data_IF_229019385046
#
_entry.id   IF_229019385046
#
_cell.length_a   1.000
_cell.length_b   1.000
_cell.length_c   1.000
_cell.angle_alpha   90.00
_cell.angle_beta   90.00
_cell.angle_gamma   90.00
#
_symmetry.space_group_name_H-M   'P 1'
#
loop_
_entity.id
_entity.type
_entity.pdbx_description
1 polymer ?
#
# COMPACT_ATOMS: atom_id res chain seq x y z
N UNK A 1 -2.27 2.82 -68.59
CA UNK A 1 -1.72 3.07 -67.63
C UNK A 1 -1.04 2.28 -66.97
N UNK A 2 0.28 1.98 -67.21
CA UNK A 2 1.79 1.30 -66.37
C UNK A 2 1.53 1.97 -65.24
N UNK A 3 1.47 1.45 -64.22
CA UNK A 3 1.91 1.61 -62.57
C UNK A 3 3.41 1.32 -62.23
N UNK A 4 4.04 2.50 -62.36
CA UNK A 4 5.58 2.75 -62.27
C UNK A 4 4.95 1.95 -60.56
N UNK A 5 6.15 0.67 -60.40
CA UNK A 5 6.79 0.18 -59.76
C UNK A 5 7.86 0.81 -58.69
N UNK A 6 7.46 1.16 -57.16
CA UNK A 6 7.97 2.00 -56.15
C UNK A 6 9.51 1.85 -56.31
N UNK A 7 10.58 2.97 -56.62
CA UNK A 7 12.00 2.88 -56.93
C UNK A 7 12.67 1.89 -55.85
N UNK A 8 12.45 0.99 -54.72
CA UNK A 8 12.80 0.32 -54.39
C UNK A 8 12.77 -1.24 -54.91
N UNK A 9 11.87 -1.06 -55.68
CA UNK A 9 12.12 -2.07 -56.64
C UNK A 9 13.08 -2.64 -57.70
N UNK A 10 13.86 -1.74 -57.66
CA UNK A 10 15.07 -1.65 -58.55
C UNK A 10 16.37 -2.29 -58.15
N UNK A 11 16.48 -2.42 -56.97
CA UNK A 11 17.16 -2.86 -56.43
C UNK A 11 17.31 -4.52 -56.45
N UNK A 12 18.58 -5.01 -56.38
CA UNK A 12 19.34 -6.70 -56.54
C UNK A 12 18.10 -6.97 -56.05
N UNK A 13 17.34 -8.27 -56.75
CA UNK A 13 16.20 -8.49 -56.65
C UNK A 13 16.51 -9.87 -55.15
N UNK A 14 17.84 -10.02 -54.78
CA UNK A 14 18.15 -10.80 -53.98
C UNK A 14 17.64 -10.20 -52.26
N UNK A 15 18.00 -8.48 -52.24
CA UNK A 15 18.01 -7.65 -51.68
C UNK A 15 16.33 -6.95 -51.07
N UNK A 16 15.85 -6.99 -52.10
CA UNK A 16 14.48 -6.97 -52.13
C UNK A 16 13.49 -8.25 -50.97
N UNK A 17 13.65 -9.12 -51.27
CA UNK A 17 13.35 -10.46 -50.79
C UNK A 17 13.73 -11.06 -49.70
N UNK A 18 14.55 -10.29 -49.33
CA UNK A 18 15.60 -10.71 -47.79
C UNK A 18 14.87 -8.95 -47.12
N UNK A 19 14.86 -8.48 -47.37
CA UNK A 19 13.80 -6.82 -46.78
C UNK A 19 12.30 -7.44 -46.66
N UNK A 20 11.82 -8.32 -47.60
CA UNK A 20 10.23 -8.36 -47.42
C UNK A 20 10.13 -9.76 -46.00
N UNK A 21 10.91 -10.21 -46.30
CA UNK A 21 10.72 -11.72 -45.28
C UNK A 21 11.20 -10.93 -43.84
N UNK A 22 12.54 -10.02 -43.94
CA UNK A 22 12.38 -9.11 -42.50
C UNK A 22 11.49 -8.53 -42.21
N UNK A 23 10.30 -7.91 -43.16
CA UNK A 23 9.44 -7.25 -43.04
C UNK A 23 7.78 -7.70 -42.79
N UNK A 24 7.96 -8.70 -43.41
CA UNK A 24 7.05 -9.92 -42.27
C UNK A 24 7.10 -10.83 -41.17
N UNK A 25 8.52 -11.39 -40.93
CA UNK A 25 9.00 -11.87 -39.81
C UNK A 25 8.61 -10.22 -38.49
N UNK A 26 9.16 -9.14 -38.99
CA UNK A 26 8.74 -7.92 -37.45
C UNK A 26 7.65 -7.90 -37.63
N UNK A 27 6.72 -8.59 -38.50
CA UNK A 27 5.10 -8.24 -38.46
C UNK A 27 4.50 -9.45 -37.53
N UNK A 28 4.88 -10.68 -38.17
CA UNK A 28 4.79 -11.79 -37.28
C UNK A 28 4.78 -11.40 -35.87
N UNK A 29 6.52 -11.20 -35.56
CA UNK A 29 7.08 -11.14 -34.32
C UNK A 29 6.00 -9.65 -33.23
N UNK A 30 5.32 -8.96 -34.05
CA UNK A 30 4.65 -8.09 -33.30
C UNK A 30 3.19 -8.81 -33.23
N UNK A 31 3.10 -9.32 -33.55
CA UNK A 31 1.54 -10.30 -33.68
C UNK A 31 1.54 -11.73 -32.84
N UNK A 32 2.91 -12.25 -32.37
CA UNK A 32 3.04 -13.25 -31.55
C UNK A 32 3.90 -12.99 -30.06
N UNK A 33 4.13 -11.26 -30.39
CA UNK A 33 4.49 -11.06 -28.58
C UNK A 33 2.88 -10.81 -27.99
N UNK A 34 2.52 -11.48 -26.92
CA UNK A 34 1.66 -11.20 -26.40
C UNK A 34 1.53 -9.84 -25.69
N UNK A 35 0.84 -8.85 -26.36
CA UNK A 35 1.22 -7.61 -25.63
C UNK A 35 0.65 -7.81 -23.85
N UNK A 36 1.69 -7.71 -23.06
CA UNK A 36 1.26 -7.41 -22.10
C UNK A 36 0.49 -6.48 -21.71
N UNK A 37 -0.85 -6.94 -21.34
CA UNK A 37 -1.90 -6.07 -20.87
C UNK A 37 -1.51 -5.34 -19.65
N UNK A 38 -2.24 -3.93 -19.69
CA UNK A 38 -2.28 -2.85 -18.33
C UNK A 38 -2.01 -3.58 -17.42
N UNK A 39 -2.43 -4.34 -16.99
CA UNK A 39 -2.70 -5.29 -16.13
C UNK A 39 -1.47 -6.97 -15.91
N UNK A 40 -0.90 -6.78 -16.47
CA UNK A 40 0.11 -8.13 -16.80
C UNK A 40 1.20 -7.25 -16.47
N UNK A 41 1.34 -5.42 -16.64
CA UNK A 41 2.25 -4.43 -15.96
C UNK A 41 2.03 -4.64 -14.27
N UNK A 42 0.91 -4.56 -13.85
CA UNK A 42 1.14 -4.14 -12.37
C UNK A 42 1.01 -5.31 -11.57
N UNK A 43 0.89 -7.02 -12.03
CA UNK A 43 0.65 -7.91 -11.66
C UNK A 43 1.94 -8.41 -10.79
N UNK A 44 2.60 -7.77 -11.16
CA UNK A 44 3.97 -7.74 -10.57
C UNK A 44 4.37 -8.27 -8.58
N UNK A 45 3.04 -7.60 -7.82
CA UNK A 45 3.05 -7.74 -6.97
C UNK A 45 1.86 -6.49 -6.12
N UNK A 46 0.40 -6.56 -7.28
CA UNK A 46 -0.21 -5.81 -6.99
C UNK A 46 -0.86 -5.84 -5.29
N UNK A 47 -0.52 -4.74 -4.08
CA UNK A 47 -1.68 -4.92 -3.27
C UNK A 47 -3.08 -4.37 -3.67
N UNK A 48 -3.71 -5.73 -3.70
CA UNK A 48 -5.44 -5.66 -4.01
C UNK A 48 -5.70 -4.43 -2.97
N UNK A 49 -6.67 -3.96 -4.08
CA UNK A 49 -7.67 -2.82 -3.62
C UNK A 49 -8.13 -2.98 -1.73
N UNK A 50 -8.64 -4.41 -1.70
CA UNK A 50 -9.10 -4.98 -0.82
C UNK A 50 -8.09 -4.83 0.66
N UNK A 51 -6.99 -5.43 0.09
CA UNK A 51 -5.77 -5.23 1.31
C UNK A 51 -5.64 -3.68 1.37
N UNK A 52 -5.32 -3.04 0.59
CA UNK A 52 -5.12 -1.85 0.85
C UNK A 52 -6.27 -0.95 1.10
N UNK A 53 -7.66 -1.06 1.75
CA UNK A 53 -8.41 -0.52 2.15
C UNK A 53 -8.38 -1.52 3.44
N UNK A 54 -8.05 -2.62 4.37
CA UNK A 54 -8.19 -3.47 5.35
C UNK A 54 -6.87 -2.80 5.99
N UNK A 55 -5.57 -2.29 5.25
CA UNK A 55 -4.29 -1.62 5.99
C UNK A 55 -4.85 0.09 6.46
N UNK A 56 -5.50 0.46 5.94
CA UNK A 56 -6.25 1.68 6.33
C UNK A 56 -6.99 1.79 6.96
N UNK A 57 -8.01 0.74 7.55
CA UNK A 57 -8.49 1.07 8.74
C UNK A 57 -7.85 0.18 9.70
N UNK A 58 -6.83 -0.64 9.92
CA UNK A 58 -5.63 -0.95 10.72
C UNK A 58 -4.89 0.24 11.11
N UNK A 59 -4.37 0.73 10.26
CA UNK A 59 -4.11 2.06 10.73
C UNK A 59 -5.07 3.04 11.44
N UNK A 60 -5.89 3.09 11.12
CA UNK A 60 -6.46 3.93 11.72
C UNK A 60 -6.85 3.22 13.20
N UNK A 61 -7.21 1.98 13.26
CA UNK A 61 -7.12 1.43 14.59
C UNK A 61 -5.93 1.76 15.37
N UNK A 62 -4.55 1.79 14.87
CA UNK A 62 -3.75 1.98 15.35
C UNK A 62 -3.49 3.27 16.08
N UNK A 63 -3.79 4.25 15.16
CA UNK A 63 -3.65 5.97 15.21
C UNK A 63 -4.67 6.30 16.95
N UNK A 64 -5.77 5.76 16.77
CA UNK A 64 -6.77 5.77 18.14
C UNK A 64 -6.30 5.60 18.93
N UNK A 65 -5.85 4.21 19.03
CA UNK A 65 -4.82 3.96 20.23
C UNK A 65 -3.68 5.08 20.51
N UNK A 66 -2.97 4.79 20.10
CA UNK A 66 -1.66 5.60 20.09
C UNK A 66 -2.19 7.20 20.25
N UNK A 67 -3.06 7.66 19.76
CA UNK A 67 -3.60 9.37 19.99
C UNK A 67 -3.88 9.28 22.06
N UNK A 68 -5.01 7.47 22.31
CA UNK A 68 -5.21 7.79 23.59
C UNK A 68 -4.34 7.73 24.43
N UNK A 69 -3.04 6.96 24.43
CA UNK A 69 -1.79 7.10 24.91
C UNK A 69 -1.00 7.78 25.15
N UNK A 70 -0.59 9.13 23.98
CA UNK A 70 0.14 9.77 23.97
C UNK A 70 -0.29 11.02 25.00
N UNK A 71 0.48 11.45 25.67
CA UNK A 71 0.85 11.94 27.01
C UNK A 71 -0.11 13.60 26.38
N UNK A 72 -0.63 14.10 27.16
CA UNK A 72 -1.24 15.43 27.19
C UNK A 72 -1.07 16.09 28.08
N UNK A 73 -0.49 17.38 27.83
CA UNK A 73 0.21 18.36 28.91
C UNK A 73 1.35 17.86 29.75
N UNK A 74 1.93 16.65 29.24
CA UNK A 74 3.60 16.27 30.01
C UNK A 74 3.14 15.06 30.92
N UNK A 75 1.73 14.50 31.11
CA UNK A 75 1.49 13.40 31.71
C UNK A 75 0.60 12.77 30.71
N UNK A 76 0.98 11.20 31.30
CA UNK A 76 -0.06 10.36 30.08
C UNK A 76 -1.10 9.88 31.03
N UNK A 77 -2.33 10.03 30.06
CA UNK A 77 -3.44 9.64 30.80
C UNK A 77 -3.82 7.80 31.07
N UNK A 78 -2.51 7.15 30.75
CA UNK A 78 -2.45 6.02 30.92
C UNK A 78 -1.19 5.65 31.88
N UNK A 79 -0.71 4.66 32.64
CA UNK A 79 0.03 4.64 33.54
C UNK A 79 0.49 3.41 32.51
N UNK A 80 1.89 3.41 31.99
CA UNK A 80 2.38 1.91 31.34
C UNK A 80 2.22 0.78 31.88
N UNK A 81 2.14 0.77 32.90
CA UNK A 81 1.85 -0.49 34.20
C UNK A 81 0.14 -1.21 33.91
N UNK A 82 -0.72 0.09 33.60
CA UNK A 82 -1.92 -0.24 33.65
C UNK A 82 -2.83 -0.14 32.14
N UNK A 83 -2.18 -0.07 31.41
CA UNK A 83 -2.45 0.24 29.55
C UNK A 83 -3.72 -1.08 29.33
N UNK A 84 -3.47 -1.92 29.85
CA UNK A 84 -4.18 -3.08 29.45
C UNK A 84 -5.57 -3.64 30.47
N UNK A 85 -5.53 -2.48 31.69
CA UNK A 85 -6.66 -2.84 32.53
C UNK A 85 -8.11 -2.03 32.16
N UNK A 86 -8.99 -2.73 31.89
CA UNK A 86 -10.23 -1.91 31.57
C UNK A 86 -11.47 -2.54 32.68
N UNK A 87 -12.04 -1.19 32.94
CA UNK A 87 -13.23 -1.53 34.29
C UNK A 87 -13.93 -2.53 33.92
N UNK A 88 -14.33 -3.01 32.66
CA UNK A 88 -15.13 -4.29 31.99
C UNK A 88 -14.44 -5.73 32.59
N UNK A 89 -13.35 -5.50 33.36
CA UNK A 89 -12.56 -7.15 33.68
C UNK A 89 -13.52 -7.70 34.67
N UNK A 90 -14.48 -6.92 35.62
CA UNK A 90 -14.74 -7.18 36.95
C UNK A 90 -16.59 -7.72 37.07
N UNK A 91 -16.83 -6.48 35.57
CA UNK A 91 -18.31 -6.63 35.50
C UNK A 91 -19.01 -7.67 34.27
N UNK A 92 -19.36 -8.40 33.95
CA UNK A 92 -19.82 -8.89 32.73
C UNK A 92 -21.44 -9.43 32.91
N UNK A 93 -21.93 -8.49 31.48
CA UNK A 93 -22.96 -8.27 30.95
C UNK A 93 -22.64 -9.25 29.83
N UNK A 94 -23.50 -10.10 29.11
CA UNK A 94 -23.02 -10.48 28.00
C UNK A 94 -23.17 -9.40 26.93
N UNK A 95 -23.01 -8.54 26.91
CA UNK A 95 -23.13 -7.33 25.90
C UNK A 95 -21.40 -6.68 26.23
N UNK A 96 -21.33 -6.39 27.08
CA UNK A 96 -19.94 -5.65 28.03
C UNK A 96 -18.71 -6.90 27.78
N UNK A 97 -19.04 -8.40 27.11
CA UNK A 97 -18.29 -9.36 27.09
C UNK A 97 -17.52 -9.32 25.53
N UNK A 98 -18.37 -9.13 24.96
CA UNK A 98 -18.63 -8.84 23.20
C UNK A 98 -17.16 -7.30 23.21
N UNK A 99 -18.03 -6.29 24.10
CA UNK A 99 -17.20 -4.90 23.64
C UNK A 99 -15.83 -5.05 23.93
N UNK A 100 -15.62 -5.75 25.57
CA UNK A 100 -14.53 -5.93 25.94
C UNK A 100 -13.46 -6.73 24.91
N UNK A 101 -14.15 -7.87 24.06
CA UNK A 101 -13.32 -8.73 23.10
C UNK A 101 -12.64 -7.75 22.19
N UNK A 102 -14.13 -6.51 21.32
CA UNK A 102 -12.85 -5.83 20.24
C UNK A 102 -12.19 -5.02 20.73
N UNK A 103 -12.42 -4.54 22.10
CA UNK A 103 -10.91 -3.52 22.77
C UNK A 103 -10.01 -4.83 23.04
N UNK A 104 -9.79 -5.14 23.29
CA UNK A 104 -8.32 -6.72 23.51
C UNK A 104 -7.94 -6.82 21.78
N UNK A 105 -8.85 -6.80 21.22
CA UNK A 105 -8.26 -7.55 19.67
C UNK A 105 -7.42 -5.99 18.92
N UNK A 106 -8.38 -4.76 19.51
CA UNK A 106 -7.72 -3.73 18.80
C UNK A 106 -6.62 -3.11 19.18
N UNK A 107 -6.57 -3.39 21.01
CA UNK A 107 -5.56 -2.63 21.38
C UNK A 107 -4.04 -3.97 20.70
N UNK A 108 -4.29 -5.27 20.70
CA UNK A 108 -3.53 -6.10 19.96
C UNK A 108 -2.99 -5.74 18.74
N UNK A 109 -4.00 -5.50 17.60
CA UNK A 109 -3.51 -5.17 16.69
C UNK A 109 -2.73 -3.66 16.56
N UNK A 110 -3.12 -2.69 17.12
CA UNK A 110 -2.38 -1.59 17.25
C UNK A 110 -0.76 -1.85 17.78
N UNK A 111 -0.50 -2.61 18.95
CA UNK A 111 0.90 -3.16 19.03
C UNK A 111 1.52 -3.96 18.25
N UNK A 112 1.12 -4.86 17.16
CA UNK A 112 1.82 -5.37 15.98
C UNK A 112 1.55 -3.99 15.23
N UNK A 113 1.09 -3.17 14.83
CA UNK A 113 1.33 -2.57 13.70
C UNK A 113 2.52 -1.63 14.82
N UNK A 114 2.73 -0.98 15.47
CA UNK A 114 4.00 -0.46 16.14
C UNK A 114 4.83 -0.69 16.46
N UNK A 115 5.22 -2.37 16.12
CA UNK A 115 6.25 -3.01 16.34
C UNK A 115 6.84 -2.84 14.92
N UNK A 116 5.63 -3.00 13.83
CA UNK A 116 5.78 -2.74 12.32
C UNK A 116 6.83 -1.15 12.00
N UNK A 117 6.16 -0.32 12.75
CA UNK A 117 6.10 0.98 12.57
C UNK A 117 7.57 1.68 12.93
N UNK A 118 8.03 0.96 13.89
CA UNK A 118 9.35 1.16 14.44
C UNK A 118 10.54 0.12 13.80
N UNK A 119 10.23 -0.71 12.88
CA UNK A 119 11.21 -0.79 11.68
C UNK A 119 11.40 0.11 11.10
N UNK A 120 10.46 1.14 10.20
CA UNK A 120 10.51 1.84 9.46
C UNK A 120 11.62 3.19 9.56
N UNK A 121 12.46 3.44 8.67
CA UNK A 121 13.31 4.87 8.58
C UNK A 121 12.13 5.67 9.03
N UNK A 122 13.11 7.21 9.72
CA UNK A 122 11.88 7.73 9.89
C UNK A 122 11.07 8.82 9.29
N UNK A 123 11.54 8.83 8.17
CA UNK A 123 10.86 9.59 6.97
C UNK A 123 9.73 9.41 6.56
N UNK A 124 9.72 7.79 6.75
CA UNK A 124 8.73 6.68 6.23
C UNK A 124 7.03 6.94 7.45
N UNK A 125 7.85 6.58 8.69
CA UNK A 125 6.91 6.52 10.09
C UNK A 125 6.42 8.26 10.07
N UNK A 126 6.83 9.07 9.41
CA UNK A 126 6.24 10.38 9.69
C UNK A 126 5.33 10.62 8.71
N UNK A 127 5.58 10.17 7.58
CA UNK A 127 4.63 10.13 6.41
C UNK A 127 3.21 9.44 7.26
N UNK A 128 3.31 8.08 7.37
CA UNK A 128 2.14 7.43 8.07
C UNK A 128 1.67 8.00 9.15
N UNK A 129 2.28 8.73 9.97
CA UNK A 129 1.38 9.61 11.23
C UNK A 129 0.66 10.44 10.83
N UNK A 130 1.38 11.05 9.83
CA UNK A 130 0.77 12.61 9.35
C UNK A 130 -0.33 11.77 8.75
N UNK A 131 -0.77 10.96 7.70
CA UNK A 131 -1.70 10.49 7.27
C UNK A 131 -2.91 9.86 8.01
N UNK A 132 -2.25 8.81 8.80
CA UNK A 132 -3.52 8.25 9.60
C UNK A 132 -4.06 9.40 10.70
N UNK A 133 -3.40 10.66 11.14
CA UNK A 133 -3.64 11.83 11.61
C UNK A 133 -4.90 12.67 10.87
N UNK A 134 -4.58 13.00 9.17
CA UNK A 134 -5.33 13.37 8.53
C UNK A 134 -6.72 12.42 8.46
N UNK A 135 -6.49 11.49 8.18
CA UNK A 135 -7.68 10.93 8.01
C UNK A 135 -8.73 10.71 9.39
N UNK A 136 -7.89 10.16 10.03
CA UNK A 136 -8.61 10.12 11.37
C UNK A 136 -9.65 11.85 11.74
N UNK A 137 -9.08 12.70 11.16
CA UNK A 137 -9.72 14.31 11.13
C UNK A 137 -10.69 14.23 9.71
N UNK A 138 -10.49 13.43 9.07
CA UNK A 138 -11.51 13.47 7.41
C UNK A 138 -11.08 14.68 7.03
N UNK A 139 -9.55 15.20 7.53
CA UNK A 139 -9.10 16.53 6.60
C UNK A 139 -7.73 16.59 6.01
N UNK A 140 -7.35 16.99 5.65
CA UNK A 140 -5.81 17.22 5.14
C UNK A 140 -5.11 18.43 5.76
N UNK A 141 -5.14 18.24 7.48
CA UNK A 141 -4.99 19.48 7.99
C UNK A 141 -3.44 19.88 8.04
N UNK A 142 -2.61 18.38 8.61
CA UNK A 142 -1.12 18.03 8.78
C UNK A 142 -0.59 17.97 7.98
N UNK A 143 0.70 18.92 7.59
CA UNK A 143 1.74 18.53 6.78
C UNK A 143 2.97 18.67 7.53
N UNK A 144 4.08 17.80 6.84
CA UNK A 144 5.13 18.11 7.09
C UNK A 144 6.08 19.20 5.60
N UNK A 145 6.81 20.05 6.99
CA UNK A 145 7.15 21.74 6.28
C UNK A 145 8.13 20.79 5.27
N UNK A 146 9.14 20.32 5.81
CA UNK A 146 10.48 19.59 5.52
C UNK A 146 9.64 18.99 3.86
N UNK A 147 8.83 18.38 3.49
CA UNK A 147 8.74 17.52 2.60
C UNK A 147 8.02 18.42 1.75
N UNK A 148 7.81 17.97 -0.11
CA UNK A 148 6.86 18.40 -0.66
C UNK A 148 5.82 17.31 -0.61
N UNK A 149 4.47 17.73 -1.12
CA UNK A 149 3.47 16.57 -0.64
C UNK A 149 3.61 15.44 -1.33
N UNK A 150 4.27 15.59 -3.01
CA UNK A 150 4.47 14.66 -4.19
C UNK A 150 5.64 13.67 -3.27
N UNK A 151 6.59 14.17 -1.76
CA UNK A 151 7.90 13.35 -1.52
C UNK A 151 7.36 12.81 -0.63
N UNK A 152 5.99 13.05 0.64
CA UNK A 152 5.51 12.82 1.49
C UNK A 152 4.48 11.61 1.12
N UNK A 153 3.88 11.73 -0.19
CA UNK A 153 3.21 10.82 -1.32
C UNK A 153 4.28 9.49 -1.17
N UNK A 154 5.05 9.60 -2.05
CA UNK A 154 6.33 8.71 -1.99
C UNK A 154 6.46 7.66 -0.98
N UNK A 155 6.79 8.43 0.16
CA UNK A 155 7.17 8.13 1.34
C UNK A 155 6.44 7.47 1.96
N UNK A 156 5.17 7.16 1.80
CA UNK A 156 3.91 6.58 2.63
C UNK A 156 3.55 5.56 1.61
N UNK A 157 3.76 5.30 0.58
CA UNK A 157 3.90 4.31 -0.42
C UNK A 157 4.90 3.09 -0.07
N UNK A 158 6.37 4.09 0.02
CA UNK A 158 7.41 2.99 0.17
C UNK A 158 7.04 2.69 1.75
N UNK A 159 6.13 2.84 2.51
CA UNK A 159 6.43 2.57 3.95
C UNK A 159 5.15 1.44 3.51
N UNK A 160 3.95 2.08 3.43
CA UNK A 160 2.51 0.38 2.63
C UNK A 160 3.62 -0.72 2.14
N UNK A 161 4.30 -0.43 1.33
CA UNK A 161 4.56 -1.59 0.37
C UNK A 161 5.79 -2.21 1.56
N UNK A 162 6.07 -1.89 2.79
CA UNK A 162 7.29 -2.49 3.20
C UNK A 162 6.19 -2.98 4.46
N UNK A 163 5.10 -2.26 5.10
CA UNK A 163 4.39 -3.25 6.15
C UNK A 163 3.42 -3.86 6.06
N UNK A 164 2.69 -3.73 4.77
CA UNK A 164 1.78 -4.90 4.06
C UNK A 164 2.36 -6.51 3.78
N UNK A 165 3.50 -6.68 3.82
CA UNK A 165 4.26 -7.86 3.70
C UNK A 165 4.62 -8.40 5.45
N UNK A 166 4.86 -7.08 6.51
CA UNK A 166 4.96 -7.71 7.73
C UNK A 166 3.88 -8.14 8.64
N UNK A 167 2.56 -7.40 7.93
CA UNK A 167 1.40 -7.07 8.76
C UNK A 167 0.35 -8.56 7.88
N UNK A 168 0.35 -8.96 6.87
CA UNK A 168 0.49 -10.39 6.35
C UNK A 168 0.95 -11.44 7.20
N UNK A 169 2.22 -11.50 7.90
CA UNK A 169 2.51 -12.67 8.55
C UNK A 169 2.57 -12.64 9.76
N UNK A 170 1.48 -11.46 10.20
CA UNK A 170 1.00 -11.61 11.68
C UNK A 170 -0.07 -11.45 11.89
N UNK A 171 -0.91 -12.37 10.67
CA UNK A 171 -2.14 -12.11 10.53
C UNK A 171 -3.53 -11.00 10.85
N UNK A 172 -2.70 -10.17 10.41
CA UNK A 172 -3.25 -8.46 11.42
C UNK A 172 -4.26 -8.15 9.98
N UNK A 173 -3.65 -9.07 8.45
CA UNK A 173 -4.43 -8.49 7.16
C UNK A 173 -4.77 -9.61 6.58
N UNK A 174 -5.37 -9.82 6.25
CA UNK A 174 -6.04 -11.03 5.33
C UNK A 174 -5.28 -10.81 3.82
N UNK A 175 -4.89 -11.44 3.38
CA UNK A 175 -4.42 -11.70 1.99
C UNK A 175 -5.82 -11.56 1.50
N UNK A 176 -5.92 -11.34 -0.05
CA UNK A 176 -7.41 -11.82 -0.96
C UNK A 176 -6.94 -12.15 -1.93
N UNK A 177 -7.13 -13.75 -2.14
CA UNK A 177 -6.59 -14.38 -3.16
C UNK A 177 -7.43 -14.68 -3.92
#
# INVERSE_FOLDING_TARGET
>A
MTRALPWFMYQDPAIVCEQQEAWRNNQARRQQAPAMTINDLFSEATVTKDESAQFEDVLLIWYRISKAEKENLGHSPVSPGFKHCTSTDVYFDEQDAAEAADERINHYIAEQVDVCLSTLPSEQRIAVDVHARNKYVGNAVFRNPRMTAEQHHVAYQAAKATLLPMLRKRDVITASY
#
